data_IF_393408459123
#
_entry.id   IF_393408459123
#
_cell.length_a   1.000
_cell.length_b   1.000
_cell.length_c   1.000
_cell.angle_alpha   90.00
_cell.angle_beta   90.00
_cell.angle_gamma   90.00
#
_symmetry.space_group_name_H-M   'P 1'
#
loop_
_entity.id
_entity.type
_entity.pdbx_description
1 polymer ?
#
# COMPACT_ATOMS: atom_id res chain seq x y z
N UNK A 1 -62.52 26.85 31.44
CA UNK A 1 -61.13 25.72 30.83
C UNK A 1 -60.52 26.02 29.56
N UNK A 2 -59.13 25.94 29.52
CA UNK A 2 -58.42 26.02 28.23
C UNK A 2 -57.45 27.16 28.65
N UNK A 3 -56.85 27.62 29.31
CA UNK A 3 -55.57 28.62 29.58
C UNK A 3 -54.10 27.67 29.89
N UNK A 4 -54.42 26.39 30.43
CA UNK A 4 -52.98 25.73 30.48
C UNK A 4 -52.02 25.57 29.31
N UNK A 5 -52.88 24.99 28.50
CA UNK A 5 -52.20 24.22 27.58
C UNK A 5 -51.19 25.47 26.10
N UNK A 6 -51.56 26.73 26.43
CA UNK A 6 -50.79 27.20 25.73
C UNK A 6 -49.21 28.24 26.03
N UNK A 7 -49.14 27.75 27.40
CA UNK A 7 -47.81 28.12 27.87
C UNK A 7 -46.23 27.66 27.72
N UNK A 8 -46.69 25.98 27.45
CA UNK A 8 -45.63 24.61 27.52
C UNK A 8 -45.37 24.89 26.09
N UNK A 9 -45.76 25.33 24.87
CA UNK A 9 -45.46 25.32 23.52
C UNK A 9 -44.71 26.74 23.63
N UNK A 10 -44.14 27.09 24.19
CA UNK A 10 -43.10 28.88 24.08
C UNK A 10 -41.93 28.32 24.51
N UNK A 11 -42.30 27.10 26.02
CA UNK A 11 -40.92 27.07 26.18
C UNK A 11 -40.36 26.22 25.52
N UNK A 12 -41.05 25.12 24.84
CA UNK A 12 -40.45 23.72 24.06
C UNK A 12 -39.83 24.72 22.74
N UNK A 13 -40.13 25.91 21.88
CA UNK A 13 -40.01 26.63 20.95
C UNK A 13 -38.36 27.12 21.43
N UNK A 14 -38.47 27.86 22.77
CA UNK A 14 -37.31 28.64 23.01
C UNK A 14 -35.89 27.51 23.02
N UNK A 15 -36.09 26.57 23.73
CA UNK A 15 -35.58 25.62 24.00
C UNK A 15 -34.77 25.14 22.56
N UNK A 16 -35.28 24.42 21.15
CA UNK A 16 -35.53 24.57 20.14
C UNK A 16 -33.88 25.50 20.08
N UNK A 17 -34.71 26.91 19.88
CA UNK A 17 -33.97 27.58 19.25
C UNK A 17 -32.42 28.02 20.03
N UNK A 18 -32.41 27.79 21.19
CA UNK A 18 -30.91 27.97 22.08
C UNK A 18 -30.11 26.96 21.56
N UNK A 19 -30.64 26.02 21.78
CA UNK A 19 -29.92 24.37 21.29
C UNK A 19 -29.31 24.37 19.84
N UNK A 20 -30.47 24.97 18.85
CA UNK A 20 -29.86 25.43 17.08
C UNK A 20 -28.40 26.36 17.31
N UNK A 21 -28.72 27.59 18.32
CA UNK A 21 -27.74 28.62 18.59
C UNK A 21 -26.07 27.44 19.25
N UNK A 22 -26.74 26.87 20.25
CA UNK A 22 -25.31 25.99 20.76
C UNK A 22 -24.79 25.25 19.92
N UNK A 23 -25.03 24.32 18.78
CA UNK A 23 -24.95 23.51 18.15
C UNK A 23 -24.07 24.51 16.84
N UNK A 24 -24.71 25.91 16.14
CA UNK A 24 -23.45 26.62 15.56
C UNK A 24 -22.70 27.11 15.89
N UNK A 25 -22.61 27.77 17.04
CA UNK A 25 -21.50 28.37 18.06
C UNK A 25 -20.50 27.10 18.17
N UNK A 26 -20.69 25.78 18.33
CA UNK A 26 -20.04 24.67 18.45
C UNK A 26 -19.25 24.27 17.07
N UNK A 27 -20.04 24.20 16.04
CA UNK A 27 -19.55 23.81 14.65
C UNK A 27 -18.57 25.12 14.42
N UNK A 28 -18.80 26.43 14.48
CA UNK A 28 -18.39 27.71 13.88
C UNK A 28 -16.72 27.51 15.13
N UNK A 29 -16.94 27.40 16.37
CA UNK A 29 -15.20 26.41 16.73
C UNK A 29 -14.59 25.85 16.17
N UNK A 30 -15.13 24.41 16.13
CA UNK A 30 -14.45 23.43 15.45
C UNK A 30 -13.70 23.93 14.16
N UNK A 31 -14.85 24.60 12.89
CA UNK A 31 -13.56 24.91 12.05
C UNK A 31 -13.10 26.03 11.91
N UNK A 32 -13.01 26.86 13.20
CA UNK A 32 -11.99 27.65 13.35
C UNK A 32 -10.82 27.13 13.88
N UNK A 33 -10.93 26.03 14.43
CA UNK A 33 -9.71 26.13 15.18
C UNK A 33 -9.13 24.55 14.04
N UNK A 34 -10.04 24.05 13.03
CA UNK A 34 -9.24 23.72 11.66
C UNK A 34 -9.10 24.50 10.69
N UNK A 35 -8.97 25.34 10.44
CA UNK A 35 -8.25 26.90 9.69
C UNK A 35 -7.34 26.95 9.81
N UNK A 36 -7.26 26.54 11.55
CA UNK A 36 -5.77 27.86 12.39
C UNK A 36 -4.55 27.06 11.83
N UNK A 37 -3.59 27.53 11.03
CA UNK A 37 -2.47 26.68 10.47
C UNK A 37 -1.17 26.39 11.14
N UNK A 38 -1.62 26.81 12.46
CA UNK A 38 -0.18 26.66 13.81
C UNK A 38 -0.83 25.43 14.97
N UNK A 39 -1.96 24.91 14.73
CA UNK A 39 -2.61 24.14 16.37
C UNK A 39 -2.60 23.17 16.61
N UNK A 40 -3.21 22.17 15.49
CA UNK A 40 -3.60 20.53 15.26
C UNK A 40 -3.02 19.74 14.23
N UNK A 41 -1.96 19.86 14.06
CA UNK A 41 -1.45 18.43 13.37
C UNK A 41 -1.39 17.47 13.59
N UNK A 42 -2.63 17.12 14.61
CA UNK A 42 -2.37 15.30 15.16
C UNK A 42 -2.98 15.38 13.81
N UNK A 43 -2.05 14.14 13.39
CA UNK A 43 -2.25 13.00 12.39
C UNK A 43 -3.15 11.72 13.13
N UNK A 44 -4.07 12.62 13.71
CA UNK A 44 -5.34 11.42 14.43
C UNK A 44 -6.17 10.43 13.24
N UNK A 45 -6.12 11.27 12.22
CA UNK A 45 -6.60 10.51 10.74
C UNK A 45 -5.52 10.42 10.20
N UNK A 46 -4.23 9.41 10.44
CA UNK A 46 -4.12 8.68 9.01
C UNK A 46 -4.32 7.56 8.89
N UNK A 47 -5.69 8.02 8.36
CA UNK A 47 -6.29 6.96 7.59
C UNK A 47 -5.22 5.52 7.42
N UNK A 48 -4.99 4.86 7.50
CA UNK A 48 -4.63 3.64 6.70
C UNK A 48 -5.08 3.68 5.64
N UNK A 49 -4.66 4.19 4.60
CA UNK A 49 -5.16 4.47 3.01
C UNK A 49 -3.96 2.58 2.95
N UNK A 50 -5.27 1.89 3.07
CA UNK A 50 -5.70 0.49 2.30
C UNK A 50 -6.13 0.73 1.30
N UNK A 51 -4.70 0.65 0.08
CA UNK A 51 -4.95 0.96 -1.27
C UNK A 51 -3.98 2.39 -1.53
N UNK A 52 -2.85 3.01 -0.74
CA UNK A 52 -2.13 3.81 -1.26
C UNK A 52 -1.42 3.07 -2.84
N UNK A 53 -1.82 3.70 -3.78
CA UNK A 53 -0.87 3.26 -4.66
C UNK A 53 0.00 3.30 -4.80
N UNK A 54 1.03 2.38 -4.99
CA UNK A 54 2.49 2.88 -5.11
C UNK A 54 2.57 3.76 -6.07
N UNK A 55 3.69 4.82 -5.49
CA UNK A 55 3.77 5.31 -6.90
C UNK A 55 4.64 4.36 -7.48
N UNK A 56 4.07 4.64 -9.01
CA UNK A 56 4.76 3.73 -10.40
C UNK A 56 6.37 3.96 -10.25
N UNK A 57 7.31 3.08 -9.96
CA UNK A 57 8.64 3.07 -10.03
C UNK A 57 9.04 4.20 -11.02
N UNK A 58 9.42 5.48 -10.48
CA UNK A 58 9.66 6.83 -11.52
C UNK A 58 11.26 6.19 -11.92
N UNK A 59 11.39 5.86 -13.57
CA UNK A 59 12.47 5.38 -13.47
C UNK A 59 13.49 6.86 -14.16
N UNK A 60 14.69 6.76 -13.49
CA UNK A 60 15.45 8.39 -13.68
C UNK A 60 16.49 8.05 -14.82
N UNK A 61 16.61 7.13 -15.58
CA UNK A 61 17.14 5.97 -16.45
C UNK A 61 16.50 5.09 -16.50
N UNK A 62 16.59 4.37 -18.24
CA UNK A 62 15.90 2.94 -18.37
C UNK A 62 16.21 2.04 -17.37
N UNK A 63 17.13 1.38 -16.89
CA UNK A 63 17.82 0.73 -15.88
C UNK A 63 17.62 0.94 -14.35
N UNK A 64 17.40 1.78 -13.96
CA UNK A 64 17.45 2.40 -12.17
C UNK A 64 16.05 2.61 -12.18
N UNK A 65 15.26 1.72 -11.10
CA UNK A 65 14.30 2.10 -10.62
C UNK A 65 14.13 2.73 -8.85
N UNK A 66 13.56 3.33 -8.62
CA UNK A 66 13.51 4.21 -7.33
C UNK A 66 12.09 3.39 -6.90
N UNK A 67 11.85 2.79 -5.20
CA UNK A 67 10.48 2.65 -4.74
C UNK A 67 10.97 3.49 -3.36
N UNK A 68 9.59 4.21 -3.17
CA UNK A 68 9.79 3.94 -1.55
C UNK A 68 8.89 2.79 -0.68
N UNK A 69 9.74 2.89 0.27
CA UNK A 69 9.57 1.54 1.07
C UNK A 69 9.39 1.77 2.72
N UNK A 70 8.32 1.24 3.34
CA UNK A 70 8.44 1.12 4.80
C UNK A 70 9.11 -0.01 5.60
N UNK A 71 10.49 0.45 6.12
CA UNK A 71 11.17 -0.51 6.96
C UNK A 71 10.59 -0.88 7.89
N UNK A 72 9.61 -0.62 8.69
CA UNK A 72 8.99 -0.59 9.79
C UNK A 72 8.32 0.29 10.32
N UNK A 73 7.70 0.44 11.75
CA UNK A 73 6.64 1.01 12.43
C UNK A 73 7.10 2.90 12.24
N UNK A 74 7.82 2.92 12.11
CA UNK A 74 8.29 4.77 12.05
C UNK A 74 9.08 5.13 10.96
N UNK A 75 9.87 3.95 10.57
CA UNK A 75 11.03 4.40 9.32
C UNK A 75 10.46 3.93 7.97
N UNK A 76 10.80 5.09 7.08
CA UNK A 76 10.64 5.26 5.50
C UNK A 76 11.75 5.02 5.05
N UNK A 77 11.73 4.77 3.91
CA UNK A 77 13.41 4.68 3.14
C UNK A 77 13.07 4.28 1.51
N UNK A 78 14.05 4.34 0.91
CA UNK A 78 13.99 4.15 -0.49
C UNK A 78 14.92 3.32 -1.14
N UNK A 79 14.02 2.27 -1.56
CA UNK A 79 15.38 1.23 -2.49
C UNK A 79 15.89 1.74 -4.13
N UNK A 80 17.36 1.70 -4.39
CA UNK A 80 17.62 2.12 -5.49
C UNK A 80 17.49 0.68 -6.60
N UNK A 81 17.02 0.14 -7.17
CA UNK A 81 17.14 -0.87 -8.00
C UNK A 81 17.81 -0.90 -9.39
N UNK A 82 18.83 -0.70 -9.42
CA UNK A 82 19.81 -1.65 -10.94
C UNK A 82 19.34 -2.40 -11.39
N UNK A 83 18.50 -2.71 -12.71
CA UNK A 83 18.64 -3.89 -13.78
C UNK A 83 19.90 -3.94 -14.02
N UNK A 84 20.66 -3.01 -14.68
CA UNK A 84 21.73 -4.06 -15.59
C UNK A 84 23.10 -3.77 -14.87
N UNK A 85 23.20 -3.43 -13.82
CA UNK A 85 24.24 -4.34 -12.90
C UNK A 85 24.08 -5.49 -11.85
N UNK A 86 22.54 -5.56 -12.07
CA UNK A 86 21.71 -6.51 -10.69
C UNK A 86 21.95 -6.07 -9.54
N UNK A 87 22.31 -4.98 -8.85
CA UNK A 87 22.58 -4.57 -7.69
C UNK A 87 21.21 -3.81 -6.90
N UNK A 88 21.03 -3.79 -5.94
CA UNK A 88 19.89 -2.92 -4.91
C UNK A 88 20.80 -2.18 -3.89
N UNK A 89 20.04 -0.99 -4.08
CA UNK A 89 20.82 -0.82 -2.50
C UNK A 89 19.55 0.79 -1.57
N UNK A 90 18.93 -0.23 -0.05
CA UNK A 90 18.46 0.32 0.55
C UNK A 90 18.87 1.24 1.34
N UNK A 91 18.26 2.71 1.49
CA UNK A 91 18.11 3.61 2.33
C UNK A 91 16.88 4.03 3.36
N UNK A 92 17.74 4.47 4.40
CA UNK A 92 16.62 4.79 5.60
C UNK A 92 17.22 6.18 5.69
N UNK A 93 15.45 6.67 5.48
CA UNK A 93 15.57 8.25 6.29
C UNK A 93 15.49 8.36 7.54
N UNK A 94 16.58 9.00 8.20
CA UNK A 94 16.75 9.49 9.51
C UNK A 94 16.09 10.91 9.82
N UNK A 95 15.22 11.04 10.25
CA UNK A 95 14.20 12.18 11.06
C UNK A 95 15.23 12.89 11.85
N UNK A 96 16.01 12.21 12.83
CA UNK A 96 16.54 12.96 13.50
C UNK A 96 17.52 14.00 13.13
N UNK A 97 18.48 13.64 11.80
CA UNK A 97 19.43 14.07 11.18
C UNK A 97 19.19 14.58 9.66
N UNK A 98 17.64 14.61 9.54
CA UNK A 98 17.07 14.63 7.93
C UNK A 98 17.93 14.17 6.86
N UNK A 99 19.16 13.11 6.95
CA UNK A 99 19.74 12.84 6.21
C UNK A 99 19.33 11.26 6.09
N UNK A 100 19.61 10.26 4.79
CA UNK A 100 19.81 9.46 4.07
C UNK A 100 20.94 8.57 4.91
N UNK A 101 20.80 7.39 5.30
CA UNK A 101 21.55 6.10 6.10
C UNK A 101 21.43 5.44 5.06
N UNK A 102 22.02 4.52 4.22
CA UNK A 102 22.27 3.46 3.40
C UNK A 102 22.86 2.69 4.48
N UNK A 103 21.36 1.46 4.54
CA UNK A 103 21.19 0.30 5.50
C UNK A 103 21.33 -0.86 4.71
N UNK A 104 21.35 -1.14 3.19
CA UNK A 104 21.86 -2.45 2.95
C UNK A 104 22.18 -2.04 1.13
N UNK A 105 23.50 -2.75 0.76
CA UNK A 105 23.67 -3.15 -0.69
C UNK A 105 23.89 -4.27 -0.93
N UNK A 106 23.20 -4.97 -2.36
CA UNK A 106 23.65 -6.60 -2.06
C UNK A 106 23.71 -6.61 -3.76
N UNK A 107 24.16 -7.32 -4.25
CA UNK A 107 24.23 -7.63 -5.89
C UNK A 107 23.44 -9.39 -5.56
N UNK A 108 22.05 -8.94 -6.50
CA UNK A 108 21.30 -10.31 -6.86
C UNK A 108 21.61 -10.81 -8.39
N UNK A 109 22.63 -10.89 -8.82
CA UNK A 109 22.71 -11.68 -9.94
C UNK A 109 22.54 -12.92 -9.90
N UNK A 110 23.06 -13.45 -8.44
CA UNK A 110 23.00 -14.95 -8.80
C UNK A 110 21.43 -15.44 -8.19
N UNK A 111 20.57 -14.41 -6.89
CA UNK A 111 19.60 -14.44 -6.54
C UNK A 111 18.68 -15.28 -7.76
N UNK A 112 18.77 -14.16 -8.76
CA UNK A 112 17.47 -14.54 -9.79
C UNK A 112 17.98 -16.06 -10.32
N UNK A 113 18.82 -16.90 -10.28
CA UNK A 113 19.27 -17.95 -10.65
C UNK A 113 18.48 -19.38 -9.41
N UNK A 114 18.33 -18.90 -8.21
CA UNK A 114 17.51 -20.05 -7.41
C UNK A 114 16.50 -20.40 -7.65
N UNK A 115 16.32 -21.39 -8.38
CA UNK A 115 15.40 -21.67 -8.41
C UNK A 115 13.84 -22.37 -7.20
N UNK A 116 15.03 -23.38 -6.26
CA UNK A 116 14.07 -24.01 -5.25
C UNK A 116 14.78 -23.35 -4.01
N UNK A 117 14.67 -22.60 -3.06
CA UNK A 117 15.09 -22.20 -2.04
C UNK A 117 13.91 -21.72 -0.93
N UNK A 118 13.99 -22.58 0.40
CA UNK A 118 12.99 -22.15 0.69
C UNK A 118 11.25 -22.20 0.71
N UNK A 119 11.49 -23.42 -0.70
CA UNK A 119 9.68 -23.57 -0.68
C UNK A 119 9.28 -25.02 -0.11
N UNK A 120 8.44 -24.59 0.06
CA UNK A 120 7.44 -25.30 0.98
C UNK A 120 6.44 -26.34 -0.25
N UNK A 121 5.98 -27.16 0.26
CA UNK A 121 4.67 -28.12 -1.31
C UNK A 121 3.56 -26.77 -1.46
N UNK A 122 2.98 -26.99 -2.25
CA UNK A 122 3.85 -27.61 -3.53
C UNK A 122 4.99 -26.90 -4.01
N UNK A 123 6.57 -27.47 -4.62
CA UNK A 123 7.09 -26.89 -5.21
C UNK A 123 6.92 -26.29 -7.05
N UNK A 124 7.50 -25.03 -7.48
CA UNK A 124 7.43 -24.68 -8.79
C UNK A 124 6.84 -25.42 -10.11
N UNK A 125 7.92 -26.99 -9.78
CA UNK A 125 8.21 -28.53 -10.00
C UNK A 125 6.43 -29.16 -10.22
N UNK A 126 6.20 -29.06 -8.97
CA UNK A 126 4.96 -30.11 -9.00
C UNK A 126 3.53 -28.52 -9.62
N UNK A 127 3.50 -27.28 -9.48
CA UNK A 127 2.84 -25.99 -10.27
C UNK A 127 2.77 -26.66 -11.24
N UNK A 128 4.05 -26.83 -12.26
CA UNK A 128 3.94 -26.87 -13.49
C UNK A 128 3.78 -28.02 -13.78
N UNK A 129 3.38 -29.62 -13.49
CA UNK A 129 2.83 -30.43 -13.41
C UNK A 129 1.60 -30.84 -13.66
N UNK A 130 0.91 -29.98 -12.54
CA UNK A 130 -0.84 -29.44 -12.44
C UNK A 130 -1.17 -28.71 -13.25
N UNK A 131 -0.41 -27.69 -13.49
CA UNK A 131 -0.55 -26.57 -14.82
C UNK A 131 -0.79 -27.23 -16.29
N UNK A 132 0.00 -28.48 -16.51
CA UNK A 132 0.62 -28.75 -17.01
C UNK A 132 -0.77 -30.07 -17.80
N UNK A 133 -1.13 -30.26 -17.13
CA UNK A 133 -2.35 -31.16 -16.85
C UNK A 133 -3.52 -30.59 -16.91
N UNK A 134 -3.96 -29.57 -16.62
CA UNK A 134 -5.14 -28.54 -17.05
C UNK A 134 -5.14 -27.94 -18.46
N UNK A 135 -3.67 -27.93 -18.94
CA UNK A 135 -3.73 -27.26 -20.03
C UNK A 135 -4.61 -27.72 -21.25
N UNK A 136 -5.36 -27.82 -22.57
CA UNK A 136 -5.14 -28.80 -23.49
C UNK A 136 -4.19 -29.21 -24.24
N UNK A 137 -4.10 -30.14 -24.80
CA UNK A 137 -2.94 -30.79 -25.59
C UNK A 137 -2.62 -29.58 -26.72
N UNK A 138 -1.25 -29.12 -26.12
CA UNK A 138 -0.81 -27.78 -27.22
C UNK A 138 -0.98 -28.72 -29.03
N UNK A 139 -1.81 -28.13 -29.66
CA UNK A 139 -1.62 -28.93 -31.08
C UNK A 139 -0.34 -27.98 -31.74
N UNK A 140 0.83 -29.80 -31.91
CA UNK A 140 1.58 -29.32 -33.18
C UNK A 140 3.12 -29.91 -32.71
N UNK A 141 3.14 -30.88 -31.85
CA UNK A 141 4.36 -32.07 -31.32
C UNK A 141 4.20 -32.79 -32.09
N UNK A 142 4.05 -33.11 -33.19
CA UNK A 142 3.95 -34.42 -34.39
C UNK A 142 5.82 -35.39 -33.43
N UNK A 143 5.31 -36.41 -32.39
CA UNK A 143 6.36 -37.44 -32.40
C UNK A 143 7.27 -37.77 -33.90
N UNK A 144 8.69 -37.47 -33.50
CA UNK A 144 9.54 -38.41 -34.77
C UNK A 144 9.44 -39.73 -34.82
N UNK A 145 8.86 -39.92 -36.04
CA UNK A 145 8.86 -41.96 -36.47
C UNK A 145 9.56 -42.23 -35.83
N UNK A 146 8.82 -43.29 -34.42
CA UNK A 146 9.97 -44.53 -34.20
C UNK A 146 10.38 -45.41 -35.18
N UNK A 147 11.11 -44.95 -35.53
CA UNK A 147 11.65 -46.56 -37.12
C UNK A 147 11.58 -47.62 -36.23
N UNK A 148 10.67 -48.73 -37.07
CA UNK A 148 11.25 -50.23 -36.65
C UNK A 148 12.57 -50.79 -36.99
N UNK A 149 13.19 -51.02 -36.26
CA UNK A 149 14.35 -51.65 -36.02
C UNK A 149 14.34 -52.62 -37.27
N UNK A 150 15.22 -52.53 -38.47
CA UNK A 150 15.37 -53.61 -39.64
C UNK A 150 15.15 -54.83 -39.00
N UNK A 151 14.47 -55.56 -39.76
CA UNK A 151 14.97 -57.31 -39.87
C UNK A 151 16.00 -58.04 -38.94
#
# INVERSE_FOLDING_TARGET
>A
MNNSLRANDSSRASRFHAALWLIGLALLINAVVLAWPKGYQTNMFSGQALGAAFPAPTASNHSTYVLPLRLGDKSWGLVLVDRRQRVFCVYRFLESASRLRLVAARDYRYDLRLHDYNNTAPTPAQVKAMVSSMLPPRPGKKNPPKNPAGK
#
